data_IF_349998721692
#
_entry.id   IF_349998721692
#
_cell.length_a   1.000
_cell.length_b   1.000
_cell.length_c   1.000
_cell.angle_alpha   90.00
_cell.angle_beta   90.00
_cell.angle_gamma   90.00
#
_symmetry.space_group_name_H-M   'P 1'
#
loop_
_entity.id
_entity.type
_entity.pdbx_description
1 polymer ?
#
# COMPACT_ATOMS: atom_id res chain seq x y z
N UNK A 1 13.06 -4.48 -20.94
CA UNK A 1 12.15 -5.94 -20.25
C UNK A 1 11.21 -4.94 -20.68
N UNK A 2 10.47 -5.99 -21.22
CA UNK A 2 9.19 -5.76 -21.46
C UNK A 2 8.46 -5.36 -20.15
N UNK A 3 7.39 -4.51 -19.53
CA UNK A 3 6.46 -3.99 -18.41
C UNK A 3 5.45 -3.96 -18.55
N UNK A 4 4.93 -5.64 -18.25
CA UNK A 4 3.29 -5.70 -18.29
C UNK A 4 2.45 -4.53 -16.91
N UNK A 5 1.73 -3.62 -16.74
CA UNK A 5 0.77 -3.18 -15.82
C UNK A 5 -0.48 -3.97 -15.91
N UNK A 6 -0.67 -3.62 -15.02
CA UNK A 6 -1.79 -4.61 -14.14
C UNK A 6 -2.56 -3.63 -13.18
N UNK A 7 -3.89 -3.65 -13.89
CA UNK A 7 -4.90 -2.40 -13.35
C UNK A 7 -6.33 -3.18 -12.87
N UNK A 8 -6.12 -3.41 -11.86
CA UNK A 8 -7.55 -4.28 -11.05
C UNK A 8 -8.73 -2.60 -11.68
N UNK A 9 -10.09 -3.29 -11.58
CA UNK A 9 -10.94 -2.00 -11.40
C UNK A 9 -12.30 -2.56 -11.30
N UNK A 10 -13.21 -2.06 -10.35
CA UNK A 10 -14.48 -2.88 -10.08
C UNK A 10 -15.09 -1.20 -9.70
N UNK A 11 -16.31 -1.63 -10.53
CA UNK A 11 -17.39 -0.22 -10.12
C UNK A 11 -16.70 1.58 -10.03
N UNK A 12 -15.97 1.76 -11.44
CA UNK A 12 -14.52 2.99 -11.32
C UNK A 12 -14.74 3.49 -13.15
N UNK A 13 -15.49 3.73 -13.26
CA UNK A 13 -16.23 4.27 -14.61
C UNK A 13 -15.52 5.86 -14.69
N UNK A 14 -15.49 6.57 -13.39
CA UNK A 14 -15.56 7.95 -13.31
C UNK A 14 -13.72 8.35 -13.35
N UNK A 15 -12.76 7.28 -12.65
CA UNK A 15 -10.98 7.31 -12.86
C UNK A 15 -10.68 6.24 -13.83
N UNK A 16 -10.92 5.08 -13.89
CA UNK A 16 -10.33 3.93 -15.00
C UNK A 16 -9.77 4.84 -16.25
N UNK A 17 -10.65 5.71 -17.11
CA UNK A 17 -10.12 5.59 -18.13
C UNK A 17 -8.49 6.58 -17.91
N UNK A 18 -8.70 7.49 -17.10
CA UNK A 18 -7.49 8.56 -16.79
C UNK A 18 -6.14 7.81 -15.80
N UNK A 19 -6.47 6.79 -15.43
CA UNK A 19 -5.30 5.59 -15.13
C UNK A 19 -4.70 4.90 -16.26
N UNK A 20 -5.70 4.69 -16.97
CA UNK A 20 -5.38 3.59 -18.34
C UNK A 20 -4.42 4.68 -19.43
N UNK A 21 -4.68 6.07 -19.26
CA UNK A 21 -4.27 6.95 -19.98
C UNK A 21 -2.99 7.59 -19.56
N UNK A 22 -2.49 7.69 -18.19
CA UNK A 22 -1.55 7.58 -17.62
C UNK A 22 -0.19 6.80 -17.56
N UNK A 23 -0.97 5.43 -17.95
CA UNK A 23 -0.20 4.30 -18.26
C UNK A 23 0.40 4.35 -19.93
N UNK A 24 -0.56 4.51 -20.86
CA UNK A 24 -0.50 4.44 -22.26
C UNK A 24 0.35 5.47 -23.08
N UNK A 25 0.33 7.06 -21.71
CA UNK A 25 1.13 7.98 -21.75
C UNK A 25 2.82 7.92 -21.34
N UNK A 26 3.24 6.90 -20.68
CA UNK A 26 4.87 6.60 -19.87
C UNK A 26 5.06 6.93 -21.23
N UNK A 27 6.58 7.17 -21.36
CA UNK A 27 8.01 7.67 -21.93
C UNK A 27 8.45 6.40 -22.16
N UNK A 28 8.28 4.97 -21.48
CA UNK A 28 8.68 4.03 -21.61
C UNK A 28 7.36 3.18 -22.37
N UNK A 29 8.37 2.47 -23.72
CA UNK A 29 6.88 2.27 -24.79
C UNK A 29 7.06 0.62 -24.60
N UNK A 30 8.10 -0.29 -24.31
CA UNK A 30 7.91 -1.80 -23.76
C UNK A 30 7.34 -1.78 -22.96
N UNK A 31 5.64 -1.55 -23.01
CA UNK A 31 4.67 -2.23 -22.14
C UNK A 31 3.70 -3.02 -22.54
N UNK A 32 2.98 -3.50 -22.03
CA UNK A 32 1.84 -4.32 -22.41
C UNK A 32 0.56 -3.58 -21.48
N UNK A 33 -0.27 -3.19 -21.10
CA UNK A 33 -1.56 -2.63 -20.17
C UNK A 33 -2.42 -3.90 -20.10
N UNK A 34 -2.98 -4.53 -18.93
CA UNK A 34 -3.71 -5.59 -18.57
C UNK A 34 -4.90 -5.21 -17.33
N UNK A 35 -6.16 -4.76 -18.04
CA UNK A 35 -7.29 -4.00 -16.90
C UNK A 35 -7.79 -5.32 -16.70
N UNK A 36 -7.96 -5.44 -15.63
CA UNK A 36 -9.01 -6.81 -15.38
C UNK A 36 -10.43 -5.77 -14.20
N UNK A 37 -11.24 -5.98 -15.09
CA UNK A 37 -12.63 -5.57 -14.47
C UNK A 37 -13.29 -6.60 -13.89
N UNK A 38 -13.04 -6.11 -12.55
CA UNK A 38 -14.30 -7.97 -11.80
C UNK A 38 -15.10 -7.46 -11.48
N UNK A 39 -16.19 -7.44 -12.67
CA UNK A 39 -17.49 -7.59 -12.70
C UNK A 39 -17.92 -6.10 -12.06
N UNK A 40 -17.52 -5.22 -13.14
CA UNK A 40 -18.22 -3.73 -12.42
C UNK A 40 -19.84 -3.86 -12.86
N UNK A 41 -20.64 -3.09 -12.73
CA UNK A 41 -21.63 -3.22 -12.99
C UNK A 41 -22.35 -1.36 -13.20
N UNK A 42 -21.52 -0.76 -13.50
CA UNK A 42 -21.55 0.87 -13.87
C UNK A 42 -21.05 0.76 -15.15
N UNK A 43 -20.88 1.97 -16.07
CA UNK A 43 -20.33 1.82 -17.31
C UNK A 43 -18.68 1.83 -17.13
N UNK A 44 -18.27 1.56 -16.44
CA UNK A 44 -16.25 0.85 -16.57
C UNK A 44 -16.06 -0.32 -17.72
N UNK A 45 -16.93 -1.27 -18.00
CA UNK A 45 -16.69 -1.56 -19.39
C UNK A 45 -16.86 -1.02 -20.20
N UNK A 46 -18.18 -0.10 -20.73
CA UNK A 46 -18.32 0.39 -21.85
C UNK A 46 -16.83 1.68 -22.01
N UNK A 47 -16.55 2.03 -21.11
CA UNK A 47 -15.57 3.22 -20.72
C UNK A 47 -14.61 2.88 -21.53
N UNK A 48 -14.12 1.63 -21.28
CA UNK A 48 -12.59 0.69 -21.26
C UNK A 48 -12.70 0.05 -22.63
N UNK A 49 -14.31 -0.37 -23.13
CA UNK A 49 -13.92 -0.88 -24.61
C UNK A 49 -14.08 0.50 -25.92
N UNK A 50 -14.31 1.94 -25.38
CA UNK A 50 -13.93 2.55 -25.69
C UNK A 50 -12.62 3.45 -26.54
N UNK A 51 -11.70 2.92 -25.56
CA UNK A 51 -10.23 2.88 -25.88
C UNK A 51 -9.46 1.66 -26.57
N UNK A 52 -8.81 2.25 -27.79
CA UNK A 52 -8.19 2.17 -28.92
C UNK A 52 -6.58 2.22 -28.87
N UNK A 53 -6.62 1.09 -27.94
CA UNK A 53 -4.63 0.76 -28.02
C UNK A 53 -4.39 -0.63 -28.31
N UNK A 54 -3.12 -0.47 -29.03
CA UNK A 54 -2.81 -2.49 -29.22
C UNK A 54 -2.51 -3.06 -27.89
N UNK A 55 -1.43 -2.03 -26.91
CA UNK A 55 -1.17 -2.22 -25.55
C UNK A 55 -2.13 -2.56 -25.09
N UNK A 56 -3.10 -1.87 -25.06
CA UNK A 56 -4.36 -2.48 -23.88
C UNK A 56 -5.06 -3.91 -24.10
N UNK A 57 -5.44 -4.60 -23.07
CA UNK A 57 -5.97 -5.90 -23.48
C UNK A 57 -7.09 -5.45 -21.86
N UNK A 58 -8.19 -5.73 -22.10
CA UNK A 58 -9.46 -5.26 -21.20
C UNK A 58 -9.77 -7.34 -20.69
N UNK A 59 -9.69 -7.30 -19.38
CA UNK A 59 -10.02 -9.07 -18.51
C UNK A 59 -11.47 -8.53 -17.98
N UNK A 60 -12.65 -9.70 -18.20
CA UNK A 60 -13.73 -9.66 -17.52
C UNK A 60 -13.04 -10.37 -16.37
N UNK A 61 -13.11 -10.31 -14.90
CA UNK A 61 -12.93 -10.78 -14.07
C UNK A 61 -14.57 -11.30 -13.36
N UNK A 62 -14.85 -12.30 -12.30
CA UNK A 62 -15.87 -12.69 -11.54
C UNK A 62 -16.15 -12.36 -10.15
N UNK A 63 -15.80 -10.89 -9.92
CA UNK A 63 -16.07 -9.98 -8.25
C UNK A 63 -15.75 -10.92 -7.64
N UNK A 64 -14.20 -11.79 -7.42
CA UNK A 64 -12.93 -12.12 -6.70
C UNK A 64 -12.50 -11.05 -5.70
N UNK A 65 -12.62 -9.95 -6.16
CA UNK A 65 -11.97 -8.64 -5.38
C UNK A 65 -10.43 -8.54 -6.05
N UNK A 66 -9.77 -7.39 -5.43
CA UNK A 66 -8.66 -7.03 -5.60
C UNK A 66 -7.52 -7.76 -6.04
N UNK A 67 -7.39 -9.19 -5.04
CA UNK A 67 -5.91 -9.74 -5.09
C UNK A 67 -6.13 -10.83 -6.31
N UNK A 68 -7.18 -11.16 -6.38
CA UNK A 68 -7.63 -11.71 -7.26
C UNK A 68 -7.73 -11.43 -8.83
N UNK A 69 -8.00 -10.21 -8.64
CA UNK A 69 -8.01 -9.51 -9.87
C UNK A 69 -6.63 -8.86 -10.64
N UNK A 70 -5.88 -8.80 -9.64
CA UNK A 70 -4.35 -8.74 -9.33
C UNK A 70 -3.49 -9.90 -9.82
N UNK A 71 -3.99 -10.92 -9.45
CA UNK A 71 -3.06 -12.09 -9.71
C UNK A 71 -3.76 -13.08 -11.77
N UNK A 72 -4.93 -12.42 -11.42
CA UNK A 72 -5.55 -12.86 -13.45
C UNK A 72 -5.01 -12.26 -14.08
N UNK A 73 -4.76 -10.52 -14.17
CA UNK A 73 -3.26 -9.60 -14.53
C UNK A 73 -2.28 -10.17 -14.42
N UNK A 74 -1.71 -11.01 -13.63
CA UNK A 74 -0.28 -11.24 -13.52
C UNK A 74 -0.52 -12.47 -14.49
N UNK A 75 -1.37 -13.87 -14.14
CA UNK A 75 -1.37 -14.69 -14.69
C UNK A 75 -1.40 -14.65 -16.62
N UNK A 76 -2.13 -13.51 -16.93
CA UNK A 76 -1.94 -12.77 -18.38
C UNK A 76 -0.42 -12.10 -19.18
N UNK A 77 0.16 -11.90 -18.28
CA UNK A 77 1.43 -11.24 -17.95
C UNK A 77 2.43 -11.54 -18.97
N UNK A 78 2.92 -11.11 -19.51
CA UNK A 78 4.14 -11.70 -20.76
C UNK A 78 5.43 -10.94 -20.27
N UNK A 79 5.53 -9.94 -19.82
CA UNK A 79 6.69 -8.84 -19.22
C UNK A 79 7.27 -9.67 -18.36
N UNK A 80 9.19 -9.07 -18.35
CA UNK A 80 9.56 -9.79 -17.23
C UNK A 80 9.48 -8.95 -15.73
N UNK A 81 9.09 -7.52 -16.22
CA UNK A 81 8.67 -6.89 -15.66
C UNK A 81 6.85 -6.76 -14.94
N UNK A 82 6.54 -6.58 -13.43
CA UNK A 82 4.84 -6.58 -13.19
C UNK A 82 5.05 -5.00 -12.71
N UNK A 83 4.32 -4.31 -12.71
CA UNK A 83 4.01 -3.38 -12.22
C UNK A 83 2.44 -3.08 -12.09
N UNK A 84 1.50 -2.22 -10.79
CA UNK A 84 0.46 -2.26 -10.54
C UNK A 84 0.16 -0.87 -10.56
N UNK A 85 -0.96 -0.79 -11.19
CA UNK A 85 -1.86 0.50 -10.75
C UNK A 85 -3.23 0.56 -10.21
N UNK A 86 -2.96 1.26 -9.17
CA UNK A 86 -5.11 1.38 -9.06
C UNK A 86 -5.96 2.02 -9.84
N UNK A 87 -6.83 1.72 -9.88
CA UNK A 87 -7.96 2.41 -10.94
C UNK A 87 -8.41 3.93 -10.67
N UNK A 88 -8.03 4.52 -9.77
CA UNK A 88 -8.05 5.78 -8.68
C UNK A 88 -7.20 6.64 -9.49
N UNK A 89 -5.91 5.90 -9.02
CA UNK A 89 -4.25 6.46 -9.46
C UNK A 89 -3.89 7.07 -10.50
N UNK A 90 -3.00 7.69 -10.60
CA UNK A 90 -2.30 8.03 -11.88
C UNK A 90 -0.62 8.05 -11.45
N UNK A 91 -0.28 7.66 -12.46
CA UNK A 91 1.37 8.02 -13.00
C UNK A 91 1.70 9.10 -13.40
N UNK A 92 3.06 9.96 -13.42
CA UNK A 92 3.82 10.68 -13.95
C UNK A 92 4.39 9.81 -15.08
N UNK A 93 4.95 10.97 -16.29
CA UNK A 93 5.62 10.36 -17.62
C UNK A 93 6.86 9.47 -17.64
N UNK A 94 7.44 9.33 -16.49
CA UNK A 94 8.87 9.25 -16.37
C UNK A 94 9.00 7.92 -15.26
N UNK A 95 7.92 7.21 -15.06
CA UNK A 95 7.71 6.36 -14.01
C UNK A 95 8.41 5.17 -14.30
N UNK A 96 7.98 4.48 -15.34
CA UNK A 96 8.55 3.30 -15.99
C UNK A 96 9.61 3.60 -16.35
N UNK A 97 10.30 4.73 -17.07
CA UNK A 97 11.37 4.61 -17.80
C UNK A 97 12.17 4.72 -16.31
N UNK A 98 12.50 5.36 -15.10
CA UNK A 98 13.18 5.51 -13.98
C UNK A 98 13.16 4.46 -13.29
N UNK A 99 12.40 3.26 -13.26
CA UNK A 99 12.51 1.54 -12.22
C UNK A 99 12.96 1.06 -13.46
N UNK A 100 12.80 0.74 -14.54
CA UNK A 100 13.06 0.02 -15.72
C UNK A 100 14.80 0.19 -15.63
N UNK A 101 15.12 1.65 -16.00
CA UNK A 101 16.47 1.73 -15.88
C UNK A 101 17.34 1.41 -14.62
N UNK A 102 16.53 1.50 -14.03
CA UNK A 102 17.61 1.22 -12.05
C UNK A 102 17.27 -0.82 -11.96
N UNK A 103 15.82 -1.15 -12.56
CA UNK A 103 16.44 -2.61 -12.25
C UNK A 103 17.05 -3.22 -13.61
N UNK A 104 17.66 -2.57 -14.19
CA UNK A 104 18.33 -2.66 -15.46
C UNK A 104 20.19 -2.74 -15.08
N UNK A 105 20.31 -2.03 -14.42
CA UNK A 105 21.62 -1.69 -13.30
C UNK A 105 21.82 -2.32 -12.57
N UNK A 106 21.19 -3.25 -11.81
CA UNK A 106 20.84 -3.58 -10.61
C UNK A 106 20.03 -4.83 -10.43
N UNK A 107 20.92 -6.26 -11.21
CA UNK A 107 19.92 -7.29 -11.48
C UNK A 107 19.62 -7.54 -9.91
N UNK A 108 20.58 -7.27 -8.89
CA UNK A 108 20.09 -8.02 -7.89
C UNK A 108 19.05 -7.76 -7.12
N UNK A 109 18.64 -6.42 -7.57
CA UNK A 109 17.21 -5.95 -7.25
C UNK A 109 16.12 -6.38 -7.88
N UNK A 110 15.10 -6.74 -6.64
CA UNK A 110 13.96 -7.37 -7.26
C UNK A 110 12.39 -6.78 -7.18
N UNK A 111 12.24 -5.77 -6.71
CA UNK A 111 11.54 -4.40 -6.44
C UNK A 111 11.65 -3.43 -6.05
N UNK A 112 10.78 -2.40 -7.42
CA UNK A 112 11.50 -0.94 -6.95
C UNK A 112 10.31 0.07 -6.92
N UNK A 113 10.47 0.60 -5.84
CA UNK A 113 8.95 1.61 -5.79
C UNK A 113 9.77 3.02 -5.77
N UNK A 114 8.47 3.91 -6.01
CA UNK A 114 8.71 5.58 -5.97
C UNK A 114 8.21 5.82 -4.69
N UNK A 115 8.27 7.37 -4.34
CA UNK A 115 7.81 8.21 -3.76
C UNK A 115 6.37 8.48 -4.47
N UNK A 116 5.66 8.92 -3.90
CA UNK A 116 4.24 9.36 -4.37
C UNK A 116 3.52 10.43 -4.43
N UNK A 117 2.80 11.51 -4.70
CA UNK A 117 2.31 11.90 -4.31
C UNK A 117 0.63 11.97 -3.47
N UNK A 118 0.16 12.39 -2.39
CA UNK A 118 -1.10 12.10 -1.83
C UNK A 118 -2.25 13.69 -2.66
N UNK A 119 -3.23 13.27 -3.37
CA UNK A 119 -4.15 14.44 -3.97
C UNK A 119 -5.57 13.94 -2.91
N UNK A 120 -5.94 14.88 -1.93
CA UNK A 120 -7.43 15.03 -1.93
C UNK A 120 -8.26 16.18 -2.20
N UNK A 121 -9.27 15.79 -2.79
CA UNK A 121 -9.27 17.43 -3.27
C UNK A 121 -8.60 18.18 -4.24
N UNK A 122 -8.50 19.58 -3.54
CA UNK A 122 -7.71 20.66 -3.80
C UNK A 122 -6.06 20.29 -3.21
N UNK A 123 -5.92 19.54 -2.18
CA UNK A 123 -4.49 19.48 -1.68
C UNK A 123 -3.96 18.64 -1.96
N UNK A 124 -2.73 18.99 -2.33
CA UNK A 124 -1.60 18.18 -2.47
C UNK A 124 -0.45 18.06 -1.30
N UNK A 125 -0.25 16.73 -1.61
CA UNK A 125 1.12 16.15 -0.44
C UNK A 125 1.85 15.63 -1.13
N UNK A 126 3.18 16.13 -1.75
CA UNK A 126 3.97 16.33 -2.63
C UNK A 126 4.84 15.01 -2.48
N UNK A 127 5.02 14.27 -0.93
CA UNK A 127 5.60 13.22 -0.84
C UNK A 127 4.67 12.53 0.69
N UNK A 128 4.93 11.23 0.33
CA UNK A 128 4.02 10.08 0.87
C UNK A 128 5.55 9.71 1.99
N UNK A 129 6.29 9.17 1.66
CA UNK A 129 7.18 8.51 2.04
C UNK A 129 8.04 9.64 3.40
N UNK A 130 7.84 10.85 2.95
CA UNK A 130 8.41 12.03 3.80
C UNK A 130 7.37 12.00 5.34
N UNK A 131 6.15 11.77 5.22
CA UNK A 131 4.78 11.67 6.24
C UNK A 131 5.26 9.87 6.84
N UNK A 132 5.77 8.81 6.51
CA UNK A 132 6.26 7.75 7.48
C UNK A 132 6.82 8.20 8.32
N UNK A 133 7.16 7.24 9.29
CA UNK A 133 7.41 7.30 10.88
C UNK A 133 8.85 6.51 10.94
N UNK A 134 8.88 5.12 10.02
CA UNK A 134 9.91 4.50 10.05
C UNK A 134 10.51 4.94 8.86
N UNK A 135 10.48 4.54 7.78
CA UNK A 135 10.71 4.60 6.30
C UNK A 135 11.78 6.02 6.46
N UNK A 136 10.67 7.23 6.86
CA UNK A 136 11.06 8.45 6.43
C UNK A 136 12.61 8.76 7.06
N UNK A 137 12.97 7.93 8.79
CA UNK A 137 14.42 7.93 9.63
C UNK A 137 14.98 7.58 8.80
N UNK A 138 14.70 6.63 7.63
CA UNK A 138 16.27 5.74 7.23
C UNK A 138 16.55 6.61 5.81
N UNK A 139 15.87 7.35 5.56
CA UNK A 139 15.74 8.26 4.07
C UNK A 139 16.96 9.88 4.29
N UNK A 140 16.87 9.97 6.01
CA UNK A 140 17.21 11.15 6.51
C UNK A 140 19.07 10.16 6.94
N UNK A 141 19.19 9.32 7.10
CA UNK A 141 20.67 8.22 7.25
C UNK A 141 21.22 8.09 6.05
N UNK A 142 20.75 8.30 4.65
CA UNK A 142 21.32 7.49 3.40
C UNK A 142 21.42 9.00 2.44
N UNK A 143 22.98 8.86 1.75
CA UNK A 143 23.17 9.51 0.45
C UNK A 143 22.59 8.92 -0.83
N UNK A 144 21.40 8.66 -1.78
CA UNK A 144 21.40 7.70 -2.35
C UNK A 144 20.67 8.79 -4.01
N UNK A 145 21.75 9.16 -4.37
CA UNK A 145 21.56 9.82 -6.06
C UNK A 145 21.58 8.68 -6.61
N UNK A 146 20.83 7.98 -7.07
CA UNK A 146 20.49 6.80 -7.72
C UNK A 146 19.17 6.03 -7.74
N UNK A 147 19.43 5.90 -6.01
CA UNK A 147 18.51 4.57 -5.41
C UNK A 147 18.49 4.54 -4.29
N UNK A 148 17.84 4.40 -3.43
CA UNK A 148 18.49 3.68 -2.13
C UNK A 148 18.06 2.12 -2.23
N UNK A 149 19.20 1.26 -2.34
CA UNK A 149 18.96 -0.56 -2.16
C UNK A 149 18.45 -0.63 -0.60
N UNK A 150 17.58 -1.77 -0.76
CA UNK A 150 17.17 -2.40 1.29
C UNK A 150 17.31 -3.65 0.60
N UNK A 151 18.36 -4.15 2.06
CA UNK A 151 18.24 -5.49 2.09
C UNK A 151 16.92 -6.37 2.27
N UNK A 152 16.77 -7.54 1.80
CA UNK A 152 15.40 -8.11 2.63
C UNK A 152 15.49 -8.36 3.56
N UNK A 153 15.87 -8.37 4.65
CA UNK A 153 15.68 -8.18 6.29
C UNK A 153 15.57 -6.57 6.72
N UNK A 154 16.45 -5.85 6.24
CA UNK A 154 15.60 -3.74 6.19
C UNK A 154 14.63 -3.78 5.90
N UNK A 155 14.56 -4.02 4.53
CA UNK A 155 13.09 -3.91 4.21
C UNK A 155 11.53 -4.97 5.17
N UNK A 156 12.25 -6.01 5.29
CA UNK A 156 11.07 -6.79 6.25
C UNK A 156 10.52 -5.92 7.59
N UNK A 157 12.09 -5.66 8.28
CA UNK A 157 11.90 -4.92 9.79
C UNK A 157 11.23 -3.77 9.18
N UNK A 158 11.16 -3.04 8.55
CA UNK A 158 10.27 -1.83 7.96
C UNK A 158 8.48 -1.87 8.25
N UNK A 159 8.56 -3.12 7.23
CA UNK A 159 7.28 -3.40 7.07
C UNK A 159 6.30 -4.22 7.79
N UNK A 160 7.15 -4.95 9.27
CA UNK A 160 6.83 -5.17 10.45
C UNK A 160 6.32 -3.55 11.17
N UNK A 161 6.65 -2.69 10.90
CA UNK A 161 6.23 -1.50 11.68
C UNK A 161 5.27 -0.85 10.93
N UNK A 162 5.43 -0.33 9.67
CA UNK A 162 4.42 0.36 8.92
C UNK A 162 4.65 0.08 7.16
N UNK A 163 3.63 0.39 6.32
CA UNK A 163 3.75 -0.08 5.08
C UNK A 163 3.76 1.12 4.24
N UNK A 164 5.09 1.23 3.76
CA UNK A 164 5.44 2.06 2.89
C UNK A 164 4.87 2.78 2.25
N UNK A 165 5.12 1.09 1.20
CA UNK A 165 4.65 0.65 -0.20
C UNK A 165 3.32 0.82 -0.25
N UNK A 166 3.16 1.25 -1.53
CA UNK A 166 1.60 1.09 -2.40
C UNK A 166 1.68 0.71 -3.55
N UNK A 167 0.74 -0.39 -3.87
CA UNK A 167 0.70 -1.17 -4.97
C UNK A 167 1.10 0.09 -6.55
N UNK A 168 0.62 0.86 -6.46
CA UNK A 168 0.57 2.03 -7.62
C UNK A 168 2.21 2.64 -7.65
N UNK A 169 2.78 2.60 -6.82
CA UNK A 169 4.58 2.82 -6.57
C UNK A 169 5.38 1.53 -7.05
N UNK A 170 4.72 0.23 -6.66
CA UNK A 170 5.30 -0.91 -6.99
C UNK A 170 5.71 -1.48 -8.64
N UNK A 171 7.12 -1.82 -9.12
CA UNK A 171 7.09 -2.34 -9.93
C UNK A 171 8.32 -3.64 -9.45
N UNK A 172 7.81 -4.73 -10.18
CA UNK A 172 9.23 -5.90 -9.20
C UNK A 172 9.26 -6.96 -10.53
N UNK A 173 10.26 -7.69 -10.66
CA UNK A 173 10.35 -9.01 -11.48
C UNK A 173 9.41 -9.60 -10.93
N UNK A 174 8.56 -10.59 -12.57
CA UNK A 174 7.40 -11.51 -12.65
C UNK A 174 7.93 -12.32 -11.80
N UNK A 175 9.68 -13.49 -11.61
CA UNK A 175 10.08 -14.27 -10.86
C UNK A 175 9.58 -14.28 -9.40
N UNK A 176 10.28 -12.60 -8.95
CA UNK A 176 10.07 -12.48 -7.64
C UNK A 176 8.60 -12.52 -7.10
N UNK A 177 7.79 -12.08 -8.08
CA UNK A 177 5.98 -11.89 -8.01
C UNK A 177 5.92 -13.76 -7.79
N UNK A 178 5.95 -14.31 -9.01
CA UNK A 178 5.81 -15.95 -8.55
C UNK A 178 6.45 -16.87 -7.41
N UNK A 179 7.67 -16.13 -7.24
CA UNK A 179 8.62 -17.05 -5.87
C UNK A 179 7.70 -16.53 -4.73
N UNK A 180 7.01 -15.61 -4.56
CA UNK A 180 6.36 -14.82 -3.38
C UNK A 180 4.89 -15.27 -3.38
N UNK A 181 4.68 -16.59 -4.32
CA UNK A 181 3.12 -16.54 -4.34
C UNK A 181 2.22 -15.85 -4.97
N UNK A 182 1.99 -14.36 -5.40
CA UNK A 182 1.50 -13.69 -5.94
C UNK A 182 0.39 -13.40 -4.41
N UNK A 183 -0.50 -12.52 -4.88
CA UNK A 183 -1.38 -12.01 -3.49
C UNK A 183 -2.47 -13.29 -3.40
N UNK A 184 -2.51 -12.95 -1.66
CA UNK A 184 -3.38 -14.20 -1.08
C UNK A 184 -4.73 -13.97 -0.95
N UNK A 185 -5.58 -14.28 -1.97
CA UNK A 185 -7.20 -13.70 -1.83
C UNK A 185 -7.86 -14.19 -1.01
N UNK A 186 -7.21 -14.59 0.53
CA UNK A 186 -8.39 -14.68 1.58
C UNK A 186 -8.26 -13.67 2.03
N UNK A 187 -7.50 -12.45 1.80
CA UNK A 187 -7.14 -11.25 2.44
C UNK A 187 -8.13 -10.56 1.91
N UNK A 188 -9.38 -9.69 2.15
CA UNK A 188 -9.98 -9.13 1.60
C UNK A 188 -10.01 -7.27 1.81
N UNK A 189 -8.43 -7.29 3.04
CA UNK A 189 -8.19 -5.84 3.49
C UNK A 189 -6.67 -5.95 3.50
N UNK A 190 -6.29 -4.89 3.54
CA UNK A 190 -4.40 -5.23 3.61
C UNK A 190 -3.12 -6.09 2.63
N UNK A 191 -4.18 -6.71 1.82
CA UNK A 191 -3.42 -7.98 0.96
C UNK A 191 -2.13 -7.15 0.57
N UNK A 192 -1.79 -6.04 0.07
CA UNK A 192 -0.48 -5.40 -0.20
C UNK A 192 -0.09 -5.40 1.07
N UNK A 193 0.16 -5.17 2.16
CA UNK A 193 0.90 -5.79 2.93
C UNK A 193 1.26 -7.03 3.23
N UNK A 194 0.48 -8.01 3.31
CA UNK A 194 0.19 -9.17 3.10
C UNK A 194 1.35 -10.02 2.30
N UNK A 195 1.44 -9.25 0.96
CA UNK A 195 2.35 -9.52 0.04
C UNK A 195 3.99 -8.78 0.41
N UNK A 196 3.65 -7.81 0.52
CA UNK A 196 5.24 -7.14 0.68
C UNK A 196 5.80 -7.77 1.68
N UNK A 197 4.94 -8.41 2.95
CA UNK A 197 6.02 -8.90 3.89
C UNK A 197 6.16 -10.62 3.73
N UNK A 198 5.63 -11.08 2.55
CA UNK A 198 5.98 -12.63 2.15
C UNK A 198 7.31 -11.86 1.36
N UNK A 199 7.09 -11.10 0.30
CA UNK A 199 8.19 -10.90 -0.85
C UNK A 199 9.57 -10.06 -0.16
N UNK A 200 9.76 -9.86 1.05
CA UNK A 200 10.98 -9.23 1.91
C UNK A 200 11.16 -10.23 2.66
N UNK A 201 10.93 -11.32 2.43
CA UNK A 201 11.84 -12.72 3.07
C UNK A 201 13.14 -12.68 2.18
N UNK A 202 12.83 -12.94 1.01
CA UNK A 202 14.06 -13.36 0.33
C UNK A 202 14.45 -12.22 -0.59
N UNK A 203 13.43 -11.09 -0.67
CA UNK A 203 14.23 -10.26 -2.27
C UNK A 203 14.69 -8.71 -1.47
N UNK A 204 15.30 -8.49 -2.22
CA UNK A 204 15.78 -6.63 -1.92
C UNK A 204 14.89 -5.88 -2.73
N UNK A 205 14.83 -4.74 -2.45
CA UNK A 205 13.91 -3.82 -2.28
C UNK A 205 14.57 -2.85 -3.24
N UNK A 206 14.04 -1.66 -3.71
CA UNK A 206 15.07 -0.16 -4.01
C UNK A 206 14.15 0.75 -3.70
N UNK A 207 14.04 1.93 -3.39
CA UNK A 207 14.12 3.02 -3.18
C UNK A 207 13.93 4.03 -4.29
N UNK A 208 13.51 5.03 -5.20
CA UNK A 208 13.51 5.78 -6.13
C UNK A 208 13.04 7.02 -5.37
N UNK A 209 13.68 8.21 -4.79
CA UNK A 209 13.01 9.00 -3.89
C UNK A 209 12.57 10.26 -5.16
N UNK A 210 11.48 10.25 -6.01
CA UNK A 210 10.77 10.47 -7.00
C UNK A 210 9.37 10.41 -6.63
N UNK A 211 8.41 11.32 -6.51
CA UNK A 211 6.92 11.12 -6.58
C UNK A 211 6.63 11.42 -8.01
N UNK A 212 6.66 9.81 -8.12
CA UNK A 212 6.41 9.56 -9.79
C UNK A 212 4.89 8.28 -10.17
N UNK A 213 4.24 8.53 -8.92
CA UNK A 213 2.87 8.11 -8.95
C UNK A 213 1.85 9.07 -7.81
N UNK A 214 0.45 9.40 -7.91
CA UNK A 214 -0.30 10.11 -7.47
C UNK A 214 -1.50 9.43 -6.89
N UNK A 215 -1.46 9.48 -5.35
CA UNK A 215 -2.74 8.53 -4.56
C UNK A 215 -3.73 9.47 -4.77
N UNK A 216 -4.91 9.29 -5.24
CA UNK A 216 -5.99 9.93 -4.97
C UNK A 216 -7.10 9.41 -4.09
N UNK A 217 -7.25 10.42 -2.76
CA UNK A 217 -8.06 9.91 -1.84
C UNK A 217 -9.76 10.54 -2.35
N UNK A 218 -10.27 10.05 -2.21
CA UNK A 218 -11.71 9.87 -3.02
C UNK A 218 -12.85 9.31 -1.41
N UNK A 219 -13.53 9.81 -1.30
CA UNK A 219 -14.58 9.29 -0.71
C UNK A 219 -15.33 7.71 -0.25
N UNK A 220 -15.28 7.56 -1.68
CA UNK A 220 -15.34 5.89 -2.26
C UNK A 220 -14.10 4.63 -1.87
N UNK A 221 -12.93 5.50 -1.55
CA UNK A 221 -11.93 5.05 -1.06
C UNK A 221 -11.68 3.81 -0.37
N UNK A 222 -11.52 2.65 -0.71
CA UNK A 222 -11.89 1.52 0.20
C UNK A 222 -10.94 1.61 1.99
N UNK A 223 -10.34 1.72 1.79
CA UNK A 223 -9.70 2.51 3.75
C UNK A 223 -10.58 3.27 4.15
N UNK A 224 -11.50 4.42 3.78
CA UNK A 224 -12.44 5.30 4.07
C UNK A 224 -13.64 4.90 4.28
N UNK A 225 -14.30 4.15 2.93
CA UNK A 225 -15.74 3.23 3.70
C UNK A 225 -15.60 2.36 4.67
N UNK A 226 -14.46 1.46 5.42
CA UNK A 226 -14.27 -0.03 6.14
C UNK A 226 -12.82 0.33 6.77
N UNK A 227 -12.94 1.48 8.08
CA UNK A 227 -11.68 1.56 8.15
C UNK A 227 -11.35 0.82 9.46
N UNK A 228 -12.12 0.38 10.35
CA UNK A 228 -12.46 -0.69 11.22
C UNK A 228 -11.95 -2.06 10.62
N UNK A 229 -12.58 -2.60 9.54
CA UNK A 229 -11.88 -4.09 8.84
C UNK A 229 -10.63 -3.88 8.31
N UNK A 230 -10.25 -2.67 7.70
CA UNK A 230 -8.45 -2.57 7.74
C UNK A 230 -7.67 -2.54 9.02
N UNK A 231 -8.05 -1.88 10.01
CA UNK A 231 -6.77 -1.94 10.92
C UNK A 231 -7.16 -3.18 11.96
N UNK A 232 -8.10 -3.96 11.47
CA UNK A 232 -8.21 -5.60 12.02
C UNK A 232 -7.52 -6.27 11.46
N UNK A 233 -7.65 -6.02 9.95
CA UNK A 233 -6.35 -7.07 9.30
C UNK A 233 -5.02 -6.94 9.51
N UNK A 234 -5.00 -5.40 9.90
CA UNK A 234 -3.70 -5.05 10.09
C UNK A 234 -3.19 -5.73 11.31
N UNK A 235 -4.00 -5.87 12.34
CA UNK A 235 -3.26 -6.32 13.38
C UNK A 235 -3.63 -7.45 13.34
N UNK A 236 -4.04 -8.42 12.50
CA UNK A 236 -4.44 -10.04 12.43
C UNK A 236 -3.07 -10.16 11.82
N UNK A 237 -2.39 -9.02 10.60
CA UNK A 237 -1.93 -9.84 10.05
C UNK A 237 -0.23 -9.58 11.06
N UNK A 238 0.04 -8.89 11.60
CA UNK A 238 1.52 -8.54 12.81
C UNK A 238 1.11 -9.60 13.54
N UNK A 239 0.23 -10.23 13.99
CA UNK A 239 -0.24 -11.29 15.19
C UNK A 239 0.73 -12.61 14.16
N UNK A 240 -0.07 -12.80 12.84
CA UNK A 240 0.63 -14.28 12.35
C UNK A 240 2.15 -14.03 12.05
N UNK A 241 2.13 -12.26 11.67
CA UNK A 241 4.06 -12.34 11.53
C UNK A 241 4.53 -13.03 12.72
N UNK A 242 4.42 -12.14 13.86
CA UNK A 242 5.02 -12.04 15.33
C UNK A 242 5.07 -13.47 15.77
N UNK A 243 3.95 -14.71 15.50
CA UNK A 243 4.10 -15.93 15.87
C UNK A 243 5.14 -16.83 14.53
N UNK A 244 5.52 -16.28 14.06
CA UNK A 244 6.62 -17.13 12.48
C UNK A 244 7.80 -16.03 12.99
N UNK A 245 8.16 -15.62 13.81
CA UNK A 245 9.72 -14.99 13.89
C UNK A 245 10.73 -15.73 14.74
N UNK A 246 10.18 -16.99 15.76
CA UNK A 246 10.90 -17.35 17.38
C UNK A 246 11.70 -16.38 17.53
N UNK A 247 12.77 -16.48 17.89
CA UNK A 247 13.57 -15.84 18.31
C UNK A 247 14.50 -14.48 17.92
N UNK A 248 14.08 -14.04 16.55
CA UNK A 248 14.15 -12.98 16.11
C UNK A 248 14.14 -11.76 17.08
N UNK A 249 14.80 -11.24 18.31
CA UNK A 249 14.64 -10.13 18.99
C UNK A 249 14.66 -9.31 18.24
N UNK A 250 14.84 -8.76 17.21
CA UNK A 250 15.02 -7.10 16.41
C UNK A 250 13.88 -7.49 15.54
N UNK A 251 12.76 -8.49 15.14
CA UNK A 251 11.91 -8.65 14.35
C UNK A 251 10.76 -8.68 15.43
N UNK A 252 11.07 -8.69 16.85
CA UNK A 252 9.84 -9.00 17.37
C UNK A 252 9.54 -7.87 18.37
N UNK A 253 10.68 -7.11 18.16
CA UNK A 253 10.62 -5.64 18.41
C UNK A 253 10.00 -4.66 17.52
N UNK A 254 10.19 -5.15 16.46
CA UNK A 254 9.73 -4.29 15.36
C UNK A 254 8.27 -5.03 14.97
N UNK A 255 8.21 -5.89 15.14
CA UNK A 255 6.08 -6.19 14.95
C UNK A 255 5.82 -6.02 16.09
N UNK A 256 6.43 -5.69 17.51
CA UNK A 256 5.65 -5.60 18.75
C UNK A 256 5.26 -3.35 18.49
N UNK A 257 5.97 -2.86 18.32
CA UNK A 257 6.14 -1.34 18.02
C UNK A 257 5.54 -1.49 16.52
N UNK A 258 4.66 -2.24 15.02
CA UNK A 258 3.72 -1.83 14.78
C UNK A 258 2.94 -1.92 15.31
N UNK A 259 2.61 -3.07 15.88
CA UNK A 259 1.13 -3.13 16.94
C UNK A 259 0.76 -2.55 17.96
N UNK A 260 1.70 -1.68 18.66
CA UNK A 260 1.22 -1.40 19.45
C UNK A 260 0.78 0.26 18.65
N UNK A 261 1.30 0.93 17.25
CA UNK A 261 1.16 1.82 16.26
C UNK A 261 -0.34 1.81 15.74
N UNK A 262 -0.75 0.23 15.22
CA UNK A 262 -2.36 -0.08 15.03
C UNK A 262 -2.98 -0.01 15.83
N UNK A 263 -2.96 -0.36 16.94
CA UNK A 263 -4.02 -0.22 18.27
C UNK A 263 -4.28 0.90 18.24
N UNK A 264 -3.15 1.90 18.59
CA UNK A 264 -3.22 3.12 18.85
C UNK A 264 -4.70 3.87 17.95
N UNK A 265 -4.58 3.43 16.31
CA UNK A 265 -5.02 4.33 15.14
C UNK A 265 -6.35 3.24 15.35
N UNK A 266 -6.39 2.33 15.81
CA UNK A 266 -7.33 1.62 15.75
C UNK A 266 -8.46 2.06 17.01
N UNK A 267 -7.94 2.33 18.04
CA UNK A 267 -8.79 2.43 19.55
C UNK A 267 -9.02 4.17 18.93
N UNK A 268 -8.52 4.82 18.96
CA UNK A 268 -8.40 6.63 18.65
C UNK A 268 -9.62 6.56 17.45
N UNK A 269 -9.53 5.98 16.71
CA UNK A 269 -10.91 5.55 15.49
C UNK A 269 -12.18 5.52 16.45
N UNK A 270 -12.24 4.59 17.25
CA UNK A 270 -13.41 4.87 17.78
C UNK A 270 -13.72 5.76 18.99
N UNK A 271 -12.75 6.36 19.49
CA UNK A 271 -12.36 7.43 20.52
C UNK A 271 -13.41 9.00 19.39
N UNK A 272 -12.93 9.07 18.68
CA UNK A 272 -13.52 9.97 17.50
C UNK A 272 -15.10 9.82 17.18
N UNK A 273 -15.19 8.62 17.15
CA UNK A 273 -16.42 8.36 16.62
C UNK A 273 -16.94 8.02 18.07
N UNK A 274 -16.87 8.93 18.92
CA UNK A 274 -17.48 9.09 20.44
C UNK A 274 -17.99 7.61 21.31
N UNK A 275 -17.12 6.69 20.94
CA UNK A 275 -16.91 4.88 21.05
C UNK A 275 -15.96 4.99 22.14
N UNK A 276 -16.23 5.67 23.64
CA UNK A 276 -15.12 5.68 24.50
C UNK A 276 -15.06 4.35 25.24
N UNK A 277 -15.78 3.10 25.32
CA UNK A 277 -15.92 2.30 25.67
C UNK A 277 -15.37 1.72 24.58
N UNK A 278 -15.54 1.57 23.43
CA UNK A 278 -15.05 0.51 22.49
C UNK A 278 -13.33 1.17 22.23
N UNK A 279 -12.58 2.06 22.30
CA UNK A 279 -11.43 2.49 22.08
C UNK A 279 -10.98 2.18 23.70
N UNK A 280 -11.65 1.93 24.59
CA UNK A 280 -10.93 1.14 26.08
C UNK A 280 -10.50 -0.08 25.92
N UNK A 281 -11.43 -0.84 25.12
CA UNK A 281 -11.53 -1.88 25.29
C UNK A 281 -10.11 -2.63 24.02
N UNK A 282 -10.33 -1.77 23.00
CA UNK A 282 -9.13 -1.91 21.78
C UNK A 282 -7.78 -1.62 22.61
N UNK A 283 -7.35 -0.42 23.84
CA UNK A 283 -6.33 0.01 24.56
C UNK A 283 -5.60 -1.49 25.77
N UNK A 284 -6.77 -2.02 25.78
CA UNK A 284 -6.58 -3.24 26.80
C UNK A 284 -6.60 -4.34 26.69
N UNK A 285 -7.25 -4.83 25.03
CA UNK A 285 -6.60 -5.80 24.63
C UNK A 285 -4.98 -5.91 23.85
N UNK A 286 -4.96 -4.54 23.51
CA UNK A 286 -3.69 -4.39 22.54
C UNK A 286 -2.60 -4.31 24.12
N UNK A 287 -2.85 -4.13 25.09
CA UNK A 287 -1.93 -4.18 26.19
C UNK A 287 -1.56 -5.81 26.82
N UNK A 288 -2.31 -6.26 26.57
CA UNK A 288 -2.99 -7.55 26.83
C UNK A 288 -1.93 -8.60 25.65
N UNK A 289 -1.56 -8.34 24.35
CA UNK A 289 -1.27 -8.48 23.46
C UNK A 289 0.30 -8.30 23.28
N UNK A 290 0.63 -6.71 23.75
CA UNK A 290 2.30 -6.29 23.51
C UNK A 290 2.91 -6.20 24.72
N UNK A 291 1.90 -6.40 26.21
CA UNK A 291 3.09 -6.03 27.13
C UNK A 291 3.12 -4.52 27.46
N UNK A 292 2.81 -3.65 26.33
CA UNK A 292 2.29 -1.89 26.21
C UNK A 292 1.97 -1.20 27.40
N UNK A 293 2.54 -1.02 28.78
CA UNK A 293 2.20 0.28 30.00
C UNK A 293 1.63 1.33 29.17
N UNK A 294 1.83 1.68 28.14
CA UNK A 294 1.44 3.10 27.23
C UNK A 294 0.15 3.10 27.00
N UNK A 295 -0.58 1.77 26.70
CA UNK A 295 -1.73 1.43 26.19
C UNK A 295 -2.99 0.87 27.44
N UNK A 296 -2.20 0.41 28.13
CA UNK A 296 -2.59 0.21 29.61
C UNK A 296 -3.44 1.45 30.54
N UNK A 297 -2.32 2.76 30.31
CA UNK A 297 -2.35 4.38 30.35
C UNK A 297 -3.70 4.28 29.61
N UNK A 298 -3.37 4.01 28.67
CA UNK A 298 -4.50 5.38 27.79
C UNK A 298 -6.12 4.27 27.78
N UNK A 299 -6.19 3.13 27.63
CA UNK A 299 -7.22 2.21 28.49
C UNK A 299 -8.12 3.20 28.80
N UNK A 300 -7.55 3.64 29.95
CA UNK A 300 -8.07 4.65 31.57
C UNK A 300 -8.31 6.13 31.05
N UNK A 301 -7.40 6.79 30.55
CA UNK A 301 -6.98 8.69 30.04
C UNK A 301 -8.59 8.71 29.17
N UNK A 302 -9.00 8.09 28.41
CA UNK A 302 -9.60 7.78 26.90
C UNK A 302 -11.12 8.36 28.13
N UNK A 303 -11.10 8.13 29.51
CA UNK A 303 -12.15 8.34 29.78
C UNK A 303 -11.88 9.96 30.43
N UNK A 304 -10.99 10.74 30.41
CA UNK A 304 -10.47 11.65 31.15
C UNK A 304 -10.86 13.12 30.34
N UNK A 305 -11.44 14.20 30.77
CA UNK A 305 -11.72 15.59 29.72
C UNK A 305 -10.61 15.96 28.98
N UNK A 306 -9.27 15.62 29.47
CA UNK A 306 -8.70 16.36 28.97
C UNK A 306 -7.37 15.61 27.34
N UNK A 307 -7.73 14.17 27.84
CA UNK A 307 -7.06 13.67 26.46
C UNK A 307 -7.69 14.24 25.17
N UNK A 308 -8.25 14.85 24.59
CA UNK A 308 -8.84 15.58 23.31
C UNK A 308 -8.08 16.14 22.47
N UNK A 309 -6.82 16.61 23.02
CA UNK A 309 -5.73 17.16 21.91
C UNK A 309 -5.08 15.52 21.73
N UNK A 310 -5.28 15.36 20.04
CA UNK A 310 -4.61 14.42 19.73
C UNK A 310 -2.91 14.47 19.69
N UNK A 311 -2.02 13.57 19.70
CA UNK A 311 -1.00 13.59 19.12
C UNK A 311 -1.31 13.53 17.84
N UNK A 312 -0.93 15.14 17.03
CA UNK A 312 -1.14 14.92 15.51
C UNK A 312 -0.21 13.40 15.07
N UNK A 313 -1.10 13.00 14.49
CA UNK A 313 -0.37 12.03 13.37
C UNK A 313 -0.58 12.51 12.03
N UNK A 314 0.61 12.38 11.24
CA UNK A 314 0.44 12.71 10.09
C UNK A 314 -1.10 12.47 8.89
N UNK A 315 -1.72 11.13 9.65
CA UNK A 315 -3.08 10.63 8.69
C UNK A 315 -3.91 11.15 9.86
N UNK A 316 -3.68 11.80 10.87
CA UNK A 316 -4.87 12.59 12.19
C UNK A 316 -5.32 13.12 11.27
N UNK A 317 -4.58 14.45 10.41
CA UNK A 317 -4.59 15.48 9.09
C UNK A 317 -6.10 14.96 8.18
N UNK A 318 -5.41 14.16 7.81
CA UNK A 318 -6.49 13.44 6.96
C UNK A 318 -7.73 13.35 7.22
N UNK A 319 -7.89 12.98 8.28
CA UNK A 319 -9.59 12.46 8.71
C UNK A 319 -10.43 13.79 9.16
N UNK A 320 -9.65 14.98 9.45
CA UNK A 320 -9.87 16.49 9.89
C UNK A 320 -10.52 17.39 8.79
N UNK A 321 -9.49 17.06 7.35
CA UNK A 321 -9.36 17.37 6.32
C UNK A 321 -10.86 16.57 5.47
N UNK A 322 -11.26 15.74 6.11
CA UNK A 322 -12.52 14.26 5.11
C UNK A 322 -13.88 15.19 5.45
N UNK A 323 -14.13 16.16 6.97
CA UNK A 323 -15.03 16.10 7.80
C UNK A 323 -15.00 17.53 7.62
N UNK A 324 -14.18 18.55 6.88
CA UNK A 324 -14.72 19.70 6.75
C UNK A 324 -14.90 20.17 5.08
#
# INVERSE_FOLDING_TARGET
MTVSVVIPTYNRAHTVVDAVRSVLTQRYRDLELIVVDDGSTDDTAARLGALADPRLRVIMGRHAGVSAARNLGVSKASGQLISFLDSDDLWHPGKLAAEVAFLARHPEVHAVFTDLEKRHGDHVFPSFMRQTSVFSRRLERAAYPEGLVLEARDMRLCLLEEVPIKPSALTLRRAAFAAAGGFDETWSSSEDWEFLLRLAREHRFAYLDRPLAVLTISPDSLHILDQSRGETAMIRLLVRERAALGDDVEALAAVRRGLVSRIKHFAWHYADAGSRRRASAVFFRGFGLTGDLGLLARAIAVWLPRLQSRPRSPEGKEAALVRS
#
